data_IF_840460540786
#
_entry.id   IF_840460540786
#
_cell.length_a   1.000
_cell.length_b   1.000
_cell.length_c   1.000
_cell.angle_alpha   90.00
_cell.angle_beta   90.00
_cell.angle_gamma   90.00
#
_symmetry.space_group_name_H-M   'P 1'
#
loop_
_entity.id
_entity.type
_entity.pdbx_description
1 polymer ?
#
# COMPACT_ATOMS: atom_id res chain seq x y z
N UNK A 1 18.97 19.44 -0.25
CA UNK A 1 19.61 18.78 0.99
C UNK A 1 18.63 18.32 1.71
N UNK A 2 18.92 17.12 2.47
CA UNK A 2 17.81 16.06 3.22
C UNK A 2 17.68 17.13 4.38
N UNK A 3 16.31 17.24 4.38
CA UNK A 3 15.62 17.60 5.73
C UNK A 3 14.91 16.44 6.18
N UNK A 4 14.76 16.83 7.16
CA UNK A 4 14.09 15.94 8.54
C UNK A 4 13.54 16.48 9.30
N UNK A 5 11.90 16.54 9.90
CA UNK A 5 11.21 16.98 10.49
C UNK A 5 10.50 16.19 11.35
N UNK A 6 10.41 16.40 12.48
CA UNK A 6 10.34 15.33 13.91
C UNK A 6 9.13 15.94 14.65
N UNK A 7 8.14 15.30 14.96
CA UNK A 7 6.90 15.80 15.77
C UNK A 7 5.49 15.11 16.27
N UNK A 8 4.68 15.11 16.57
CA UNK A 8 3.34 14.17 16.75
C UNK A 8 3.00 14.19 14.87
N UNK A 9 2.47 13.07 15.02
CA UNK A 9 1.78 13.17 13.25
C UNK A 9 0.89 14.06 12.95
N UNK A 10 -0.09 14.47 13.97
CA UNK A 10 -1.17 15.81 13.92
C UNK A 10 -1.03 16.39 15.18
N UNK A 11 -0.99 17.97 15.00
CA UNK A 11 -1.14 18.37 13.71
C UNK A 11 0.12 18.62 13.12
N UNK A 12 1.26 18.53 13.40
CA UNK A 12 2.28 19.20 13.10
C UNK A 12 3.29 18.63 11.85
N UNK A 13 3.13 17.18 11.89
CA UNK A 13 3.68 16.68 10.69
C UNK A 13 2.56 16.46 9.50
N UNK A 14 1.50 16.86 9.74
CA UNK A 14 0.46 17.11 8.59
C UNK A 14 0.59 18.27 8.10
N UNK A 15 0.52 19.36 8.87
CA UNK A 15 0.95 20.85 8.40
C UNK A 15 2.50 21.20 7.57
N UNK A 16 3.25 20.56 7.92
CA UNK A 16 4.79 20.51 7.81
C UNK A 16 4.76 19.77 6.44
N UNK A 17 4.16 18.71 6.36
CA UNK A 17 3.65 18.04 4.63
C UNK A 17 3.07 19.38 4.00
N UNK A 18 1.83 19.75 4.02
CA UNK A 18 0.93 20.53 3.13
C UNK A 18 2.13 21.57 3.17
N UNK A 19 2.43 22.65 3.65
CA UNK A 19 3.45 23.70 3.49
C UNK A 19 4.73 23.59 2.25
N UNK A 20 4.98 22.24 2.87
CA UNK A 20 6.57 21.52 1.88
C UNK A 20 6.02 21.30 0.56
N UNK A 21 4.93 20.67 0.29
CA UNK A 21 4.13 20.85 -0.70
C UNK A 21 3.47 22.37 -1.39
N UNK A 22 3.10 22.78 -0.90
CA UNK A 22 2.69 24.18 -1.61
C UNK A 22 4.07 24.63 -1.68
N UNK A 23 4.89 25.16 -0.70
CA UNK A 23 6.07 25.40 -1.29
C UNK A 23 7.08 24.53 -2.67
N UNK A 24 6.90 23.68 -3.09
CA UNK A 24 7.22 22.67 -4.63
C UNK A 24 6.55 22.90 -5.87
N UNK A 25 5.27 23.42 -5.16
CA UNK A 25 4.25 23.51 -6.06
C UNK A 25 4.06 25.10 -7.03
N UNK A 26 4.29 25.83 -5.87
CA UNK A 26 4.19 27.22 -6.10
C UNK A 26 5.00 27.82 -7.54
N UNK A 27 6.48 27.21 -7.52
CA UNK A 27 7.36 27.24 -9.11
C UNK A 27 6.41 27.18 -10.25
N UNK A 28 6.21 25.57 -10.04
CA UNK A 28 5.43 24.92 -11.15
C UNK A 28 4.56 23.92 -10.35
N UNK A 29 3.19 24.38 -11.04
CA UNK A 29 2.53 23.31 -10.45
C UNK A 29 2.19 22.02 -10.96
N UNK A 30 3.17 21.83 -12.54
CA UNK A 30 3.15 20.42 -12.78
C UNK A 30 4.08 20.16 -12.26
N UNK A 31 5.60 20.22 -12.01
CA UNK A 31 6.42 19.54 -11.43
C UNK A 31 6.34 18.06 -10.67
N UNK A 32 7.24 17.39 -10.80
CA UNK A 32 6.58 16.06 -10.40
C UNK A 32 6.87 15.91 -8.67
N UNK A 33 6.32 15.24 -8.33
CA UNK A 33 6.33 14.91 -6.63
C UNK A 33 5.88 13.61 -6.38
N UNK A 34 6.66 12.98 -5.72
CA UNK A 34 6.37 11.79 -5.18
C UNK A 34 6.53 11.81 -3.25
N UNK A 35 5.29 11.25 -3.36
CA UNK A 35 5.10 11.49 -1.55
C UNK A 35 5.61 9.76 -1.49
N UNK A 36 6.28 9.70 -0.55
CA UNK A 36 6.29 7.92 -0.01
C UNK A 36 5.72 7.95 1.22
N UNK A 37 4.74 6.98 1.62
CA UNK A 37 4.41 6.38 3.11
C UNK A 37 3.91 5.14 3.52
N UNK A 38 4.45 4.38 4.69
CA UNK A 38 4.20 3.19 5.06
C UNK A 38 3.09 2.75 4.58
N UNK A 39 1.81 3.21 4.79
CA UNK A 39 1.18 1.99 4.73
C UNK A 39 -0.06 2.63 3.30
N UNK A 40 -0.97 1.96 3.00
CA UNK A 40 -2.28 2.51 2.57
C UNK A 40 -3.37 3.22 3.15
N UNK A 41 -3.60 2.95 4.55
CA UNK A 41 -4.33 4.59 5.16
C UNK A 41 -4.02 5.36 5.69
N UNK A 42 -2.62 5.65 5.69
CA UNK A 42 -1.51 6.52 5.48
C UNK A 42 -1.64 7.60 4.28
N UNK A 43 -1.62 6.72 3.52
CA UNK A 43 -1.52 7.06 1.75
C UNK A 43 -2.81 7.91 1.55
N UNK A 44 -4.42 6.76 1.95
CA UNK A 44 -5.39 7.61 1.96
C UNK A 44 -5.94 8.75 2.65
N UNK A 45 -5.23 9.07 3.91
CA UNK A 45 -5.28 10.27 4.55
C UNK A 45 -4.25 11.51 3.97
N UNK A 46 -3.41 11.16 3.59
CA UNK A 46 -3.12 12.34 3.06
C UNK A 46 -3.29 13.10 1.66
N UNK A 47 -4.21 12.20 0.92
CA UNK A 47 -4.78 12.39 0.05
C UNK A 47 -6.12 13.34 0.10
N UNK A 48 -6.53 13.03 0.78
CA UNK A 48 -7.75 13.74 1.65
C UNK A 48 -7.38 14.88 2.20
N UNK A 49 -6.30 14.57 3.32
CA UNK A 49 -5.57 16.51 3.83
C UNK A 49 -5.28 17.05 2.73
N UNK A 50 -4.67 16.75 1.82
CA UNK A 50 -4.30 17.53 0.94
C UNK A 50 -5.00 18.08 -0.22
N UNK A 51 -5.99 17.35 -0.80
CA UNK A 51 -6.96 17.39 -2.19
C UNK A 51 -8.23 18.21 -1.28
N UNK A 52 -8.98 17.89 -0.27
CA UNK A 52 -9.97 18.28 0.55
C UNK A 52 -10.35 19.13 1.18
N UNK A 53 -9.13 18.81 2.30
CA UNK A 53 -8.99 19.53 3.59
C UNK A 53 -8.48 20.87 3.39
N UNK A 54 -6.90 20.84 2.16
CA UNK A 54 -6.40 22.42 1.97
C UNK A 54 -6.34 22.35 0.91
N UNK A 55 -7.07 22.26 -0.19
CA UNK A 55 -7.74 22.59 -1.58
C UNK A 55 -6.16 22.54 -2.46
N UNK A 56 -5.15 21.72 -2.33
CA UNK A 56 -4.17 21.55 -2.73
C UNK A 56 -4.16 20.99 -4.32
N UNK A 57 -3.77 21.97 -5.56
CA UNK A 57 -4.07 20.82 -6.59
C UNK A 57 -3.07 20.21 -6.61
N UNK A 58 -3.27 18.51 -7.09
CA UNK A 58 -2.26 17.75 -6.93
C UNK A 58 -2.26 16.90 -8.42
N UNK A 59 -1.82 17.58 -9.37
CA UNK A 59 -1.03 17.64 -10.43
C UNK A 59 0.09 16.80 -10.13
N UNK A 60 0.54 15.52 -11.12
CA UNK A 60 2.34 14.90 -11.51
C UNK A 60 2.23 14.59 -9.79
N UNK A 61 1.26 14.25 -9.04
CA UNK A 61 1.46 14.31 -7.38
C UNK A 61 1.31 12.75 -6.95
N UNK A 62 2.73 11.44 -7.06
CA UNK A 62 2.35 10.19 -7.09
C UNK A 62 2.32 10.16 -5.53
N UNK A 63 1.67 9.30 -5.08
CA UNK A 63 1.39 8.54 -3.63
C UNK A 63 1.62 7.34 -3.83
N UNK A 64 2.85 6.79 -2.72
CA UNK A 64 3.62 5.60 -3.22
C UNK A 64 3.66 4.59 -1.94
N UNK A 65 3.30 3.40 -1.65
CA UNK A 65 4.27 2.73 -0.71
C UNK A 65 5.57 2.84 -0.88
N UNK A 66 5.82 2.20 0.04
CA UNK A 66 7.66 1.53 -0.23
C UNK A 66 7.54 0.43 -0.83
N UNK A 67 6.31 -0.63 -0.67
CA UNK A 67 6.64 -1.62 -2.35
C UNK A 67 6.06 -1.31 -3.35
N UNK A 68 5.48 0.10 -3.47
CA UNK A 68 4.76 0.44 -4.60
C UNK A 68 5.91 1.21 -5.22
N UNK A 69 7.23 2.09 -4.61
CA UNK A 69 7.96 2.74 -4.97
C UNK A 69 8.87 1.89 -5.31
N UNK A 70 9.42 0.77 -4.79
CA UNK A 70 9.87 -0.50 -4.59
C UNK A 70 10.09 -1.31 -6.43
N UNK A 71 8.76 -1.34 -6.55
CA UNK A 71 8.51 -1.68 -7.75
C UNK A 71 8.54 -0.87 -8.85
N UNK A 72 8.02 0.31 -8.94
CA UNK A 72 8.60 1.44 -9.82
C UNK A 72 9.73 1.45 -10.41
N UNK A 73 10.70 1.74 -9.11
CA UNK A 73 12.03 2.00 -9.56
C UNK A 73 13.06 0.40 -10.01
N UNK A 74 12.34 -0.61 -9.40
CA UNK A 74 12.84 -1.95 -10.34
C UNK A 74 12.50 -2.06 -12.02
N UNK A 75 10.97 -1.64 -12.10
CA UNK A 75 10.65 -1.73 -13.32
C UNK A 75 12.00 -0.31 -14.19
N UNK A 76 11.98 1.09 -13.61
CA UNK A 76 12.72 1.54 -14.10
C UNK A 76 13.94 1.25 -14.71
N UNK A 77 14.42 0.52 -14.28
CA UNK A 77 16.12 0.41 -14.32
C UNK A 77 15.77 -1.48 -15.01
N UNK A 78 14.43 -1.87 -15.62
CA UNK A 78 14.49 -2.79 -16.65
C UNK A 78 14.76 -4.32 -15.49
N UNK A 79 14.75 -4.51 -14.51
CA UNK A 79 14.52 -5.29 -13.44
C UNK A 79 13.39 -6.27 -13.35
N UNK A 80 13.68 -7.38 -13.14
CA UNK A 80 12.09 -8.12 -12.96
C UNK A 80 11.76 -7.51 -11.69
N UNK A 81 10.15 -7.19 -11.96
CA UNK A 81 9.62 -6.76 -10.92
C UNK A 81 9.49 -7.72 -10.20
N UNK A 82 9.50 -7.55 -8.13
CA UNK A 82 9.20 -8.13 -7.09
C UNK A 82 8.60 -8.70 -7.20
N UNK A 83 7.99 -10.24 -6.93
CA UNK A 83 6.76 -11.11 -7.22
C UNK A 83 5.62 -10.20 -6.19
N UNK A 84 4.50 -9.99 -6.64
CA UNK A 84 3.48 -9.22 -6.60
C UNK A 84 3.11 -9.58 -4.95
N UNK A 85 3.02 -8.80 -3.95
CA UNK A 85 2.80 -8.76 -2.54
C UNK A 85 1.35 -9.09 -2.59
N UNK A 86 1.14 -10.69 -2.67
CA UNK A 86 -0.68 -11.06 -2.50
C UNK A 86 -1.05 -10.80 -1.39
N UNK A 87 -2.08 -10.35 -1.27
CA UNK A 87 -2.87 -9.85 0.19
C UNK A 87 -3.00 -10.84 0.79
N UNK A 88 -2.87 -10.89 2.51
CA UNK A 88 -3.50 -11.65 3.22
C UNK A 88 -4.64 -13.01 2.88
N UNK A 89 -5.67 -12.77 1.96
CA UNK A 89 -6.98 -12.95 1.92
C UNK A 89 -6.52 -13.62 0.38
N UNK A 90 -5.85 -13.44 -0.41
CA UNK A 90 -4.88 -14.52 -1.29
C UNK A 90 -4.54 -15.73 -1.32
N UNK A 91 -3.88 -15.83 0.64
CA UNK A 91 -3.61 -17.26 0.43
C UNK A 91 -4.39 -17.94 1.34
N UNK A 92 -5.20 -17.33 1.77
CA UNK A 92 -6.37 -17.89 2.78
C UNK A 92 -7.62 -18.67 1.28
N UNK A 93 -7.81 -17.78 0.56
CA UNK A 93 -8.32 -18.40 -0.71
C UNK A 93 -7.61 -19.61 -1.44
N UNK A 94 -6.60 -19.34 -1.64
CA UNK A 94 -5.26 -20.86 -2.67
C UNK A 94 -5.36 -22.04 -1.86
N UNK A 95 -5.30 -21.13 -0.17
CA UNK A 95 -5.38 -23.06 0.76
C UNK A 95 -6.99 -23.35 0.73
N UNK A 96 -7.95 -22.80 0.96
CA UNK A 96 -9.40 -23.18 0.68
C UNK A 96 -9.53 -24.10 -1.18
N UNK A 97 -8.66 -23.19 -2.26
CA UNK A 97 -8.84 -23.82 -3.31
C UNK A 97 -8.54 -25.20 -3.62
N UNK A 98 -7.33 -24.69 -2.60
CA UNK A 98 -6.19 -26.92 -2.78
C UNK A 98 -7.36 -27.51 -1.62
N UNK A 99 -7.45 -27.25 -0.67
CA UNK A 99 -8.36 -27.81 0.22
C UNK A 99 -9.57 -28.87 -0.58
N UNK A 100 -10.69 -27.71 -1.77
CA UNK A 100 -11.52 -28.27 -2.30
C UNK A 100 -11.14 -28.97 -3.33
N UNK A 101 -9.96 -29.01 -4.19
CA UNK A 101 -9.47 -29.62 -4.83
C UNK A 101 -8.86 -31.40 -4.22
N UNK A 102 -8.40 -31.38 -2.66
CA UNK A 102 -7.85 -32.20 -2.31
C UNK A 102 -9.25 -33.23 -1.66
N UNK A 103 -10.07 -32.09 -1.58
CA UNK A 103 -11.26 -32.89 -0.85
C UNK A 103 -11.87 -33.92 -1.67
N UNK A 104 -11.79 -33.43 -3.37
CA UNK A 104 -12.50 -34.24 -4.23
C UNK A 104 -11.63 -36.01 -4.29
N UNK A 105 -9.96 -35.95 -4.43
CA UNK A 105 -9.40 -36.76 -4.17
C UNK A 105 -9.47 -37.75 -2.75
N UNK A 106 -9.42 -37.08 -1.73
CA UNK A 106 -9.57 -37.62 -0.43
C UNK A 106 -10.47 -37.43 0.93
N UNK A 107 -11.90 -37.73 1.08
CA UNK A 107 -12.77 -37.62 1.65
C UNK A 107 -12.33 -36.48 3.36
N UNK A 108 -11.05 -36.79 3.65
CA UNK A 108 -10.40 -36.64 5.59
C UNK A 108 -10.21 -35.35 5.15
N UNK A 109 -10.71 -34.19 4.09
CA UNK A 109 -10.41 -32.92 4.15
C UNK A 109 -11.85 -32.20 3.71
N UNK A 110 -13.01 -33.27 3.49
CA UNK A 110 -13.95 -32.21 3.59
C UNK A 110 -14.62 -31.17 4.25
N UNK A 111 -14.52 -31.47 5.88
CA UNK A 111 -14.87 -30.90 6.63
C UNK A 111 -14.19 -29.45 7.10
N UNK A 112 -13.02 -29.61 6.58
CA UNK A 112 -12.29 -28.76 6.73
C UNK A 112 -12.23 -27.51 5.82
N UNK A 113 -12.80 -28.27 4.74
CA UNK A 113 -13.32 -26.82 3.37
C UNK A 113 -13.98 -26.11 3.46
N UNK A 114 -15.25 -26.11 4.54
CA UNK A 114 -16.47 -25.29 4.63
C UNK A 114 -15.99 -24.70 6.49
N UNK A 115 -14.69 -24.48 6.67
CA UNK A 115 -14.42 -23.69 8.05
C UNK A 115 -13.05 -22.51 7.25
N UNK A 116 -13.68 -21.64 7.46
CA UNK A 116 -13.18 -20.48 6.85
C UNK A 116 -11.98 -19.89 8.00
N UNK A 117 -12.19 -20.52 9.05
CA UNK A 117 -11.11 -20.75 10.30
C UNK A 117 -9.95 -21.20 10.21
N UNK A 118 -9.96 -22.58 9.62
CA UNK A 118 -9.16 -24.09 9.46
C UNK A 118 -8.46 -23.60 7.97
N UNK A 119 -8.68 -22.31 7.46
CA UNK A 119 -8.08 -22.15 6.12
C UNK A 119 -7.12 -21.18 6.58
N UNK A 120 -7.30 -20.10 7.47
CA UNK A 120 -6.28 -19.13 7.77
C UNK A 120 -5.74 -19.52 9.14
N UNK A 121 -5.80 -20.81 9.79
CA UNK A 121 -4.80 -21.54 10.86
C UNK A 121 -3.86 -22.23 9.73
N UNK A 122 -4.71 -23.05 8.82
CA UNK A 122 -3.33 -23.63 7.64
C UNK A 122 -2.35 -22.41 6.82
N UNK A 123 -2.63 -21.76 6.59
CA UNK A 123 -2.12 -20.60 6.56
C UNK A 123 -1.07 -20.16 7.52
N UNK A 124 -1.32 -20.30 8.76
CA UNK A 124 -0.57 -19.54 10.07
C UNK A 124 0.69 -20.49 10.93
N UNK A 125 0.65 -22.01 10.05
CA UNK A 125 1.72 -22.74 10.22
C UNK A 125 2.76 -23.04 8.90
#
# INVERSE_FOLDING_TARGET
MLRIVTGPFHPDLEEALVDEVRRLKAEDSLAPLTIIVPSDPLRRRLKWLLCVEQGCALFDVHFLTFHQFAVRLLKEIGAEAPARVRPEFFFKELIHHLLRRSAAASPAWSDLVEMPGAWAALWAT
#
